data_IF_388525469614
#
_entry.id   IF_388525469614
#
_cell.length_a   1.000
_cell.length_b   1.000
_cell.length_c   1.000
_cell.angle_alpha   90.00
_cell.angle_beta   90.00
_cell.angle_gamma   90.00
#
_symmetry.space_group_name_H-M   'P 1'
#
loop_
_entity.id
_entity.type
_entity.pdbx_description
1 polymer ?
#
# COMPACT_ATOMS: atom_id res chain seq x y z
N UNK A 1 3.37 -13.63 -18.49
CA UNK A 1 1.62 -13.84 -17.27
C UNK A 1 0.60 -14.03 -18.42
N UNK A 2 -0.10 -13.89 -19.36
CA UNK A 2 -1.15 -13.84 -20.24
C UNK A 2 -1.36 -15.04 -20.45
N UNK A 3 -0.36 -15.98 -20.55
CA UNK A 3 0.02 -17.12 -20.60
C UNK A 3 -0.89 -18.27 -19.74
N UNK A 4 -0.81 -17.71 -18.63
CA UNK A 4 -1.06 -18.32 -17.64
C UNK A 4 -2.66 -18.04 -17.38
N UNK A 5 -2.57 -17.11 -17.37
CA UNK A 5 -4.30 -15.64 -16.55
C UNK A 5 -5.30 -16.47 -17.66
N UNK A 6 -5.07 -17.23 -19.04
CA UNK A 6 -6.06 -17.53 -19.59
C UNK A 6 -5.70 -19.32 -19.79
N UNK A 7 -4.52 -19.95 -19.09
CA UNK A 7 -5.27 -21.52 -18.66
C UNK A 7 -6.50 -21.72 -17.97
N UNK A 8 -6.54 -23.12 -18.21
CA UNK A 8 -8.21 -23.49 -17.80
C UNK A 8 -8.09 -23.07 -16.03
N UNK A 9 -8.99 -22.59 -15.44
CA UNK A 9 -9.49 -23.14 -13.80
C UNK A 9 -8.33 -24.03 -12.86
N UNK A 10 -9.02 -25.49 -13.85
CA UNK A 10 -7.51 -26.63 -13.35
C UNK A 10 -6.31 -26.43 -13.05
N UNK A 11 -5.88 -26.23 -14.33
CA UNK A 11 -4.11 -25.57 -14.46
C UNK A 11 -3.82 -24.88 -14.04
N UNK A 12 -4.58 -23.38 -13.71
CA UNK A 12 -4.21 -22.59 -12.56
C UNK A 12 -4.12 -23.22 -10.70
N UNK A 13 -5.25 -23.94 -10.52
CA UNK A 13 -4.93 -24.21 -9.43
C UNK A 13 -3.78 -25.34 -9.29
N UNK A 14 -3.65 -26.11 -10.03
CA UNK A 14 -2.27 -26.81 -10.04
C UNK A 14 -1.02 -26.30 -10.15
N UNK A 15 -0.59 -25.22 -10.93
CA UNK A 15 0.62 -23.99 -10.71
C UNK A 15 0.58 -23.41 -9.13
N UNK A 16 -0.65 -23.04 -8.90
CA UNK A 16 -0.84 -22.32 -7.55
C UNK A 16 -0.67 -22.99 -5.94
N UNK A 17 -1.28 -24.43 -6.45
CA UNK A 17 -0.76 -25.05 -4.86
C UNK A 17 0.52 -25.62 -5.33
N UNK A 18 1.26 -26.15 -6.10
CA UNK A 18 2.64 -26.39 -5.74
C UNK A 18 3.33 -25.20 -5.51
N UNK A 19 3.35 -24.10 -5.82
CA UNK A 19 3.41 -22.73 -5.58
C UNK A 19 3.70 -22.16 -4.00
N UNK A 20 2.03 -22.52 -3.38
CA UNK A 20 2.18 -21.98 -2.50
C UNK A 20 2.74 -23.57 -1.32
N UNK A 21 2.49 -24.64 -1.55
CA UNK A 21 3.26 -25.81 -0.77
C UNK A 21 4.69 -25.38 -0.98
N UNK A 22 5.90 -25.55 -1.73
CA UNK A 22 6.82 -24.38 -1.71
C UNK A 22 7.37 -23.34 -0.93
N UNK A 23 6.05 -22.43 -1.01
CA UNK A 23 6.50 -21.31 0.06
C UNK A 23 5.75 -21.31 1.29
N UNK A 24 4.92 -22.68 1.50
CA UNK A 24 4.24 -22.78 2.68
C UNK A 24 3.41 -21.67 3.29
N UNK A 25 2.44 -21.19 2.25
CA UNK A 25 1.89 -20.29 2.27
C UNK A 25 0.10 -20.79 1.82
N UNK A 26 -0.82 -19.87 1.57
CA UNK A 26 -2.16 -20.70 1.43
C UNK A 26 -2.06 -20.67 -0.25
N UNK A 27 -3.15 -21.58 -1.36
CA UNK A 27 -3.62 -21.18 -2.31
C UNK A 27 -4.10 -19.95 -2.95
N UNK A 28 -5.19 -19.56 -1.85
CA UNK A 28 -5.53 -18.46 -2.46
C UNK A 28 -4.61 -17.07 -1.83
N UNK A 29 -3.83 -16.90 -0.84
CA UNK A 29 -2.31 -16.08 -1.35
C UNK A 29 -1.75 -15.81 -3.36
N UNK A 30 -1.49 -17.13 -2.79
CA UNK A 30 -0.79 -17.41 -4.65
C UNK A 30 -1.47 -17.10 -5.50
N UNK A 31 -2.56 -17.37 -5.77
CA UNK A 31 -3.48 -17.40 -6.29
C UNK A 31 -3.72 -15.57 -6.69
N UNK A 32 -4.38 -14.88 -5.53
CA UNK A 32 -4.41 -13.20 -5.25
C UNK A 32 -2.95 -12.65 -5.93
N UNK A 33 -1.65 -13.20 -5.52
CA UNK A 33 -0.79 -12.43 -5.35
C UNK A 33 -0.40 -12.47 -7.04
N UNK A 34 -0.60 -13.72 -8.25
CA UNK A 34 -0.55 -13.46 -9.58
C UNK A 34 -1.18 -12.77 -9.66
N UNK A 35 -2.98 -12.61 -9.52
CA UNK A 35 -3.62 -11.53 -10.23
C UNK A 35 -3.36 -10.42 -9.86
N UNK A 36 -3.02 -10.13 -8.48
CA UNK A 36 -2.38 -8.72 -8.66
C UNK A 36 -0.95 -8.04 -9.14
N UNK A 37 -0.16 -8.81 -9.30
CA UNK A 37 0.81 -8.94 -10.24
C UNK A 37 0.46 -8.60 -11.68
N UNK A 38 -0.49 -9.68 -12.29
CA UNK A 38 -1.04 -9.72 -13.94
C UNK A 38 -2.01 -8.66 -13.91
N UNK A 39 -2.37 -7.92 -12.88
CA UNK A 39 -3.32 -6.54 -13.15
C UNK A 39 -2.29 -5.31 -13.08
N UNK A 40 -1.53 -5.41 -12.42
CA UNK A 40 -0.54 -4.11 -12.38
C UNK A 40 0.64 -4.17 -13.59
N UNK A 41 0.38 -5.05 -14.29
CA UNK A 41 0.91 -5.68 -15.81
C UNK A 41 0.35 -4.54 -17.02
N UNK A 42 -0.98 -5.17 -16.95
CA UNK A 42 -1.80 -4.29 -17.55
C UNK A 42 -1.73 -2.89 -17.55
N UNK A 43 -2.26 -2.10 -16.18
CA UNK A 43 -2.20 -0.91 -15.66
C UNK A 43 -0.74 -0.34 -16.41
N UNK A 44 0.33 -0.90 -16.19
CA UNK A 44 1.96 -0.46 -16.24
C UNK A 44 2.17 -0.27 -18.09
N UNK A 45 1.49 -1.64 -18.56
CA UNK A 45 1.78 -1.58 -19.71
C UNK A 45 0.81 -0.51 -20.71
N UNK A 46 -0.16 0.35 -20.08
CA UNK A 46 -0.99 0.76 -21.17
C UNK A 46 -0.43 1.88 -20.93
N UNK A 47 -0.34 2.88 -22.49
CA UNK A 47 0.73 4.26 -22.19
C UNK A 47 -0.08 5.32 -21.56
N UNK A 48 -1.58 5.28 -21.74
CA UNK A 48 -2.77 6.15 -20.96
C UNK A 48 -2.30 6.17 -19.77
N UNK A 49 -2.24 5.01 -18.87
CA UNK A 49 -2.82 4.84 -17.29
C UNK A 49 -1.15 4.84 -16.65
N UNK A 50 -0.15 4.01 -17.49
CA UNK A 50 1.32 4.54 -16.69
C UNK A 50 1.49 6.05 -16.64
N UNK A 51 1.38 6.68 -17.37
CA UNK A 51 1.63 8.34 -17.42
C UNK A 51 1.17 8.85 -16.47
N UNK A 52 -0.26 8.76 -16.14
CA UNK A 52 -1.23 9.41 -14.62
C UNK A 52 -0.95 8.17 -13.68
N UNK A 53 -1.06 7.60 -13.18
CA UNK A 53 -0.54 6.29 -11.98
C UNK A 53 0.99 6.02 -11.60
N UNK A 54 1.06 6.40 -10.25
CA UNK A 54 2.37 5.78 -9.77
C UNK A 54 1.67 4.97 -8.24
N UNK A 55 2.52 3.92 -8.44
CA UNK A 55 2.34 2.96 -7.58
C UNK A 55 2.76 3.18 -5.92
N UNK A 56 2.03 2.55 -5.12
CA UNK A 56 2.73 2.97 -3.55
C UNK A 56 2.48 1.80 -2.35
N UNK A 57 2.83 1.97 -1.08
CA UNK A 57 1.96 1.31 -0.34
C UNK A 57 2.52 -0.03 0.10
N UNK A 58 1.62 -0.34 0.72
CA UNK A 58 2.28 -2.00 1.22
C UNK A 58 2.83 -3.02 0.48
N UNK A 59 2.11 -2.81 -0.83
CA UNK A 59 2.31 -3.85 -1.56
C UNK A 59 3.48 -3.92 -2.39
N UNK A 60 3.84 -2.55 -2.38
CA UNK A 60 5.48 -2.14 -2.49
C UNK A 60 6.18 -2.60 -2.00
N UNK A 61 6.10 -2.50 -0.96
CA UNK A 61 7.25 -3.10 0.51
C UNK A 61 7.65 -4.53 0.00
N UNK A 62 6.50 -5.23 -0.01
CA UNK A 62 6.51 -7.21 -0.56
C UNK A 62 7.16 -7.45 -1.83
N UNK A 63 6.53 -6.37 -3.13
CA UNK A 63 6.72 -6.73 -4.04
C UNK A 63 8.15 -5.97 -5.02
N UNK A 64 8.17 -5.26 -4.46
CA UNK A 64 9.44 -4.13 -5.23
C UNK A 64 10.76 -4.33 -4.35
N UNK A 65 10.11 -3.94 -2.63
CA UNK A 65 11.60 -4.17 -2.14
C UNK A 65 11.93 -4.92 -1.40
N UNK A 66 10.95 -6.15 -1.44
CA UNK A 66 10.92 -7.48 -0.19
C UNK A 66 11.88 -6.47 0.87
N UNK A 67 10.84 -5.96 1.51
CA UNK A 67 10.81 -5.64 3.03
C UNK A 67 10.42 -6.45 4.16
N UNK A 68 8.80 -6.66 3.77
CA UNK A 68 7.93 -7.40 4.54
C UNK A 68 7.95 -8.75 3.88
N UNK A 69 7.53 -9.72 4.97
CA UNK A 69 7.61 -10.75 4.85
C UNK A 69 5.87 -11.06 4.95
N UNK A 70 5.00 -10.26 4.72
CA UNK A 70 3.05 -10.46 4.57
C UNK A 70 3.08 -10.18 3.44
N UNK A 71 1.79 -11.19 3.31
CA UNK A 71 0.95 -10.64 2.00
C UNK A 71 0.10 -9.29 2.02
N UNK A 72 0.27 -8.33 1.10
CA UNK A 72 -0.58 -7.29 1.13
C UNK A 72 -1.48 -7.78 -0.56
N UNK A 73 -3.01 -7.39 -0.26
CA UNK A 73 -3.90 -7.85 -1.54
C UNK A 73 -4.39 -6.69 -2.17
N UNK A 74 -4.26 -5.19 -1.25
CA UNK A 74 -4.60 -4.01 -2.23
C UNK A 74 -3.49 -3.45 -2.81
N UNK A 75 -3.85 -2.40 -3.97
CA UNK A 75 -3.19 -1.85 -5.23
C UNK A 75 -3.39 -0.23 -4.55
N UNK A 76 -2.55 0.05 -4.17
CA UNK A 76 -2.35 1.73 -3.85
C UNK A 76 -1.91 1.98 -5.12
N UNK A 77 -2.49 2.83 -5.54
CA UNK A 77 -2.40 4.16 -6.60
C UNK A 77 -2.16 5.19 -6.52
N UNK A 78 -1.40 6.71 -7.08
CA UNK A 78 -1.56 7.21 -6.65
C UNK A 78 -1.96 8.36 -8.01
N UNK A 79 -2.68 8.85 -8.24
CA UNK A 79 -3.71 9.82 -9.54
C UNK A 79 -2.72 11.33 -9.86
N UNK A 80 -2.48 11.37 -10.97
CA UNK A 80 -2.11 12.82 -11.48
C UNK A 80 -2.82 13.96 -10.82
N UNK A 81 -2.85 14.49 -10.00
CA UNK A 81 -3.53 15.72 -9.19
C UNK A 81 -4.28 16.40 -10.23
N UNK A 82 -2.85 16.70 -11.68
CA UNK A 82 -3.11 17.96 -12.80
C UNK A 82 -4.77 17.23 -13.60
N UNK A 83 -4.98 16.18 -13.39
CA UNK A 83 -6.08 15.61 -14.15
C UNK A 83 -7.49 16.06 -13.64
N UNK A 84 -7.33 16.04 -12.20
CA UNK A 84 -8.62 17.03 -11.34
C UNK A 84 -8.54 17.88 -10.74
N UNK A 85 -7.64 18.41 -10.86
CA UNK A 85 -7.35 20.29 -10.48
C UNK A 85 -6.75 20.81 -11.46
N UNK A 86 -6.52 22.20 -11.47
CA UNK A 86 -6.21 23.26 -12.98
C UNK A 86 -5.22 23.91 -11.47
N UNK A 87 -5.21 24.11 -10.42
CA UNK A 87 -4.60 25.01 -9.29
C UNK A 87 -3.53 23.80 -8.93
N UNK A 88 -1.85 23.63 -8.45
CA UNK A 88 -1.61 22.87 -7.64
C UNK A 88 -1.70 22.69 -6.44
N UNK A 89 -2.19 21.29 -6.00
CA UNK A 89 -2.54 21.99 -4.06
C UNK A 89 -1.36 21.61 -3.55
N UNK A 90 -0.23 21.72 -3.99
CA UNK A 90 1.06 22.43 -3.00
C UNK A 90 1.13 24.10 -2.84
N UNK A 91 0.08 24.75 -3.51
CA UNK A 91 0.42 25.97 -3.66
C UNK A 91 -0.36 26.23 -2.18
N UNK A 92 0.50 27.60 -1.57
CA UNK A 92 -0.70 28.22 -0.66
C UNK A 92 -2.02 28.73 -1.17
N UNK A 93 -2.82 28.00 -0.14
CA UNK A 93 -4.02 29.03 0.10
C UNK A 93 -4.36 29.88 0.72
N UNK A 94 -5.02 30.90 0.82
CA UNK A 94 -4.88 32.07 1.75
C UNK A 94 -5.41 32.14 3.12
N UNK A 95 -6.43 30.46 3.29
CA UNK A 95 -6.68 30.05 4.87
C UNK A 95 -6.76 28.67 4.55
N UNK A 96 -6.60 28.27 6.01
CA UNK A 96 -7.12 26.87 6.45
C UNK A 96 -8.46 26.01 5.81
N UNK A 97 -9.20 26.76 6.02
CA UNK A 97 -10.78 26.62 5.58
C UNK A 97 -10.84 26.71 4.14
N UNK A 98 -10.30 27.61 3.27
CA UNK A 98 -10.05 27.49 1.46
C UNK A 98 -9.12 25.81 1.11
N UNK A 99 -8.02 25.56 2.28
CA UNK A 99 -7.49 24.33 1.65
C UNK A 99 -8.01 22.98 1.71
N UNK A 100 -8.97 23.00 3.23
CA UNK A 100 -10.14 21.53 3.51
C UNK A 100 -11.19 21.68 1.98
N UNK A 101 -11.61 22.48 1.82
CA UNK A 101 -12.53 23.00 1.14
C UNK A 101 -12.06 22.48 -0.45
N UNK A 102 -10.93 23.06 -1.07
CA UNK A 102 -10.19 22.61 -2.19
C UNK A 102 -9.68 21.30 -2.19
N UNK A 103 -9.19 20.83 -1.27
CA UNK A 103 -9.06 19.48 -0.98
C UNK A 103 -10.14 18.47 -0.86
N UNK A 104 -11.36 18.45 -0.35
CA UNK A 104 -12.49 17.95 -0.89
C UNK A 104 -13.20 18.20 -2.41
N UNK A 105 -12.93 19.48 -2.92
CA UNK A 105 -13.36 19.67 -4.61
C UNK A 105 -12.12 19.04 -5.04
N UNK A 106 -10.89 18.39 -4.81
CA UNK A 106 -10.15 17.36 -5.55
C UNK A 106 -10.32 16.45 -5.44
N UNK A 107 -11.04 15.81 -4.33
CA UNK A 107 -11.52 14.19 -4.07
C UNK A 107 -12.82 14.29 -4.74
N UNK A 108 -13.66 15.02 -4.82
CA UNK A 108 -15.10 14.74 -5.32
C UNK A 108 -14.70 14.94 -7.13
N UNK A 109 -14.00 15.72 -7.20
CA UNK A 109 -13.14 15.75 -9.15
C UNK A 109 -12.18 14.05 -9.34
N UNK A 110 -11.88 13.99 -8.39
CA UNK A 110 -11.49 12.46 -8.44
C UNK A 110 -12.22 11.16 -8.47
N UNK A 111 -13.19 11.27 -8.12
CA UNK A 111 -14.20 10.45 -8.07
C UNK A 111 -15.04 10.34 -9.11
N UNK A 112 -15.44 11.39 -9.80
CA UNK A 112 -15.95 11.41 -10.80
C UNK A 112 -14.89 10.82 -12.13
N UNK A 113 -13.50 11.49 -12.06
CA UNK A 113 -12.48 11.44 -12.34
C UNK A 113 -12.32 9.11 -13.18
N UNK A 114 -12.13 8.62 -11.46
CA UNK A 114 -12.54 7.66 -11.80
C UNK A 114 -13.50 6.77 -12.22
N UNK A 115 -14.66 6.38 -11.94
CA UNK A 115 -15.46 6.56 -12.40
C UNK A 115 -15.89 6.69 -13.67
N UNK A 116 -15.58 7.74 -14.52
CA UNK A 116 -15.80 8.07 -15.95
C UNK A 116 -14.65 7.68 -16.72
N UNK A 117 -13.54 7.91 -16.07
CA UNK A 117 -12.48 7.67 -17.04
C UNK A 117 -11.87 6.53 -16.54
N UNK A 118 -11.05 6.37 -15.94
CA UNK A 118 -10.20 4.81 -15.03
C UNK A 118 -11.08 3.93 -14.89
N UNK A 119 -12.38 3.87 -14.82
CA UNK A 119 -13.43 2.64 -14.57
C UNK A 119 -13.39 1.93 -16.37
N UNK A 120 -13.78 2.57 -17.28
CA UNK A 120 -14.07 2.07 -18.37
C UNK A 120 -12.58 1.70 -18.70
N UNK A 121 -10.96 2.50 -18.75
CA UNK A 121 -9.98 2.25 -18.91
C UNK A 121 -9.64 0.81 -18.78
N UNK A 122 -9.53 0.60 -17.08
CA UNK A 122 -9.02 -0.41 -16.74
C UNK A 122 -9.73 -1.48 -16.96
N UNK A 123 -11.32 -1.51 -16.82
CA UNK A 123 -11.94 -2.58 -17.41
C UNK A 123 -11.92 -3.11 -18.80
N UNK A 124 -11.51 -2.34 -20.13
CA UNK A 124 -11.20 -2.58 -20.96
C UNK A 124 -9.72 -3.39 -21.13
N UNK A 125 -8.87 -2.85 -20.13
CA UNK A 125 -7.55 -3.88 -19.92
C UNK A 125 -7.72 -4.88 -19.33
N UNK A 126 -8.56 -5.61 -18.67
CA UNK A 126 -8.60 -6.85 -17.65
C UNK A 126 -9.48 -7.52 -18.59
N UNK A 127 -10.41 -7.33 -19.35
CA UNK A 127 -11.38 -8.05 -19.98
C UNK A 127 -10.36 -9.12 -21.50
N UNK A 128 -11.27 -9.77 -21.25
CA UNK A 128 -12.11 -10.54 -20.85
C UNK A 128 -12.02 -11.12 -19.00
N UNK A 129 -10.99 -11.21 -18.65
CA UNK A 129 -10.95 -12.30 -17.95
C UNK A 129 -11.14 -11.56 -16.58
N UNK A 130 -11.06 -10.50 -16.29
CA UNK A 130 -11.90 -9.91 -15.29
C UNK A 130 -12.88 -9.01 -15.58
N UNK A 131 -13.46 -8.59 -14.10
CA UNK A 131 -14.94 -8.04 -14.20
C UNK A 131 -14.43 -6.66 -13.38
N UNK A 132 -14.89 -5.41 -13.54
CA UNK A 132 -14.38 -3.84 -12.60
C UNK A 132 -15.78 -3.25 -11.97
N UNK A 133 -15.43 -2.96 -10.48
CA UNK A 133 -16.48 -2.27 -10.65
C UNK A 133 -16.06 -1.19 -9.59
N UNK A 134 -16.70 0.26 -9.53
CA UNK A 134 -16.73 1.32 -8.54
C UNK A 134 -16.89 0.61 -7.27
N UNK A 135 -16.01 0.59 -5.98
CA UNK A 135 -16.30 0.56 -4.86
C UNK A 135 -17.70 1.57 -3.96
N UNK A 136 -17.52 1.28 -2.62
CA UNK A 136 -19.00 2.14 -1.80
C UNK A 136 -18.41 3.49 -1.60
N UNK A 137 -16.45 3.62 -1.43
CA UNK A 137 -15.63 4.76 -1.19
C UNK A 137 -15.90 5.74 -2.44
N UNK A 138 -15.93 5.04 -3.53
CA UNK A 138 -15.83 6.23 -4.84
C UNK A 138 -14.59 6.45 -5.18
N UNK A 139 -13.58 5.51 -4.41
CA UNK A 139 -12.30 5.90 -5.11
C UNK A 139 -11.32 4.37 -5.14
N UNK A 140 -12.25 3.81 -4.99
CA UNK A 140 -11.32 2.65 -4.91
C UNK A 140 -12.00 1.51 -6.39
N UNK A 141 -11.67 1.23 -7.32
CA UNK A 141 -12.13 -0.46 -7.89
C UNK A 141 -12.18 -1.13 -7.95
N UNK A 142 -12.75 -2.10 -7.87
CA UNK A 142 -13.13 -4.19 -6.98
C UNK A 142 -12.50 -4.70 -8.61
N UNK A 143 -11.60 -5.23 -8.91
CA UNK A 143 -11.38 -6.04 -9.46
C UNK A 143 -11.24 -7.34 -9.12
N UNK A 144 -12.66 -7.81 -9.75
CA UNK A 144 -12.93 -9.59 -9.22
C UNK A 144 -12.22 -10.27 -10.94
N UNK A 145 -11.23 -11.25 -10.23
CA UNK A 145 -10.70 -12.66 -11.00
C UNK A 145 -11.50 -13.32 -11.02
N UNK A 146 -11.08 -14.68 -11.81
CA UNK A 146 -11.18 -15.87 -11.98
C UNK A 146 -10.48 -17.07 -10.99
N UNK A 147 -11.41 -16.56 -9.34
CA UNK A 147 -10.94 -17.35 -8.54
C UNK A 147 -10.75 -18.90 -8.32
N UNK A 148 -9.93 -19.60 -8.09
CA UNK A 148 -9.99 -21.00 -7.87
C UNK A 148 -9.96 -21.26 -6.81
N UNK A 149 -9.75 -20.53 -5.86
CA UNK A 149 -9.76 -21.04 -4.03
C UNK A 149 -10.39 -19.94 -3.15
N UNK A 150 -10.96 -20.24 -2.68
CA UNK A 150 -12.16 -19.86 -1.80
C UNK A 150 -11.20 -19.51 -0.27
N UNK A 151 -11.69 -18.09 0.22
CA UNK A 151 -10.47 -17.98 1.53
C UNK A 151 -11.28 -17.39 2.37
N UNK A 152 -11.45 -17.74 3.51
CA UNK A 152 -12.41 -16.38 4.68
C UNK A 152 -11.71 -15.10 5.29
N UNK A 153 -10.26 -14.91 4.87
CA UNK A 153 -9.91 -13.99 5.25
C UNK A 153 -9.92 -12.50 4.23
N UNK A 154 -9.31 -13.73 2.94
CA UNK A 154 -8.92 -13.00 2.21
C UNK A 154 -10.13 -12.48 1.17
N UNK A 155 -10.13 -11.12 0.93
CA UNK A 155 -11.19 -10.77 -0.19
C UNK A 155 -11.18 -11.22 -1.20
N UNK A 156 -12.59 -11.27 -1.73
CA UNK A 156 -12.49 -12.39 -3.31
C UNK A 156 -11.62 -11.14 -4.17
N UNK A 157 -12.17 -9.90 -4.09
CA UNK A 157 -11.58 -8.92 -4.75
C UNK A 157 -10.10 -8.73 -4.94
N UNK A 158 -9.77 -7.60 -5.57
CA UNK A 158 -8.61 -6.94 -5.67
C UNK A 158 -8.68 -5.54 -5.65
N UNK A 159 -8.27 -4.55 -4.48
CA UNK A 159 -9.05 -2.94 -4.25
C UNK A 159 -7.74 -2.31 -5.28
N UNK A 160 -8.12 -1.69 -5.85
CA UNK A 160 -7.36 -0.75 -6.46
C UNK A 160 -7.57 0.74 -6.05
N UNK A 161 -7.01 0.82 -4.84
CA UNK A 161 -7.51 1.96 -4.09
C UNK A 161 -6.68 3.23 -4.64
N UNK A 162 -7.13 4.43 -5.23
CA UNK A 162 -6.76 5.13 -6.08
C UNK A 162 -6.99 7.17 -5.43
N UNK A 163 -5.89 7.19 -5.00
CA UNK A 163 -5.71 9.03 -4.18
C UNK A 163 -5.04 10.11 -5.58
N UNK A 164 -5.80 10.99 -5.49
CA UNK A 164 -5.18 12.51 -6.06
C UNK A 164 -3.98 12.78 -5.85
N UNK A 165 -4.23 12.81 -3.63
CA UNK A 165 -3.15 13.78 -3.01
C UNK A 165 -2.12 12.48 -2.46
N UNK A 166 -1.14 12.67 -3.47
CA UNK A 166 -0.28 12.16 -2.53
C UNK A 166 0.76 12.39 -3.95
N UNK A 167 2.24 12.39 -3.56
CA UNK A 167 3.47 13.19 -3.54
C UNK A 167 4.29 11.62 -4.82
N UNK A 168 4.60 11.75 -6.23
CA UNK A 168 5.06 10.73 -7.03
C UNK A 168 6.53 10.70 -6.89
N UNK A 169 7.12 11.39 -5.61
CA UNK A 169 8.53 12.25 -5.74
C UNK A 169 9.11 11.75 -3.95
N UNK A 170 10.29 10.66 -3.94
CA UNK A 170 11.17 10.37 -4.93
C UNK A 170 10.08 8.56 -6.01
N UNK A 171 10.55 8.66 -6.63
CA UNK A 171 10.16 7.27 -7.72
C UNK A 171 10.97 7.02 -8.74
N UNK A 172 11.09 5.65 -8.94
CA UNK A 172 11.54 5.26 -9.76
C UNK A 172 10.82 3.52 -10.46
N UNK A 173 11.12 2.49 -11.30
CA UNK A 173 10.77 2.18 -12.22
C UNK A 173 11.35 0.73 -11.79
N UNK A 174 10.67 -0.50 -11.16
CA UNK A 174 10.81 -1.83 -11.26
C UNK A 174 10.72 -2.67 -11.53
N UNK A 175 11.70 -3.55 -11.48
CA UNK A 175 10.63 -4.86 -12.31
C UNK A 175 10.15 -5.70 -11.00
N UNK A 176 9.06 -6.38 -11.39
CA UNK A 176 8.05 -7.53 -10.59
C UNK A 176 7.48 -8.80 -10.88
N UNK A 177 7.38 -9.55 -10.22
CA UNK A 177 7.27 -11.02 -10.35
C UNK A 177 6.15 -11.27 -9.45
N UNK A 178 5.36 -12.64 -9.57
CA UNK A 178 4.07 -13.05 -8.41
C UNK A 178 4.94 -14.63 -8.44
N UNK A 179 4.67 -14.57 -7.11
CA UNK A 179 5.12 -16.01 -6.71
C UNK A 179 5.14 -17.32 -7.44
N UNK A 180 3.99 -17.63 -7.99
CA UNK A 180 4.18 -18.62 -9.01
C UNK A 180 5.29 -18.37 -9.94
N UNK A 181 6.06 -17.20 -10.94
CA UNK A 181 6.32 -16.75 -11.51
C UNK A 181 8.29 -17.10 -11.13
N UNK A 182 8.40 -16.67 -9.73
CA UNK A 182 9.82 -16.69 -8.92
C UNK A 182 10.06 -18.32 -9.28
N UNK A 183 8.59 -19.20 -8.60
CA UNK A 183 8.87 -20.59 -8.53
C UNK A 183 9.14 -21.36 -9.43
N UNK A 184 8.35 -21.06 -10.49
CA UNK A 184 8.19 -21.71 -11.75
C UNK A 184 8.64 -20.77 -13.39
N UNK A 185 9.69 -20.09 -13.09
CA UNK A 185 9.74 -18.96 -14.25
C UNK A 185 9.43 -19.84 -15.70
N UNK A 186 10.41 -20.59 -16.06
CA UNK A 186 9.41 -21.68 -17.33
C UNK A 186 8.51 -22.04 -17.75
N UNK A 187 7.68 -21.45 -16.87
CA UNK A 187 6.17 -21.61 -17.63
C UNK A 187 5.57 -20.53 -18.05
N UNK A 188 6.25 -19.41 -17.54
CA UNK A 188 5.85 -18.05 -18.21
C UNK A 188 6.29 -17.29 -19.44
N UNK A 189 5.88 -16.74 -20.39
CA UNK A 189 6.48 -16.24 -21.23
C UNK A 189 6.90 -15.04 -21.05
N UNK A 190 6.02 -14.68 -20.10
CA UNK A 190 7.00 -13.10 -19.54
C UNK A 190 6.25 -13.10 -18.15
N UNK A 191 7.59 -13.69 -17.38
CA UNK A 191 7.60 -13.81 -15.57
C UNK A 191 7.62 -12.16 -15.71
N UNK A 192 8.03 -11.31 -15.50
CA UNK A 192 8.17 -9.84 -14.94
C UNK A 192 7.40 -8.89 -15.40
N UNK A 193 7.19 -8.11 -14.97
CA UNK A 193 6.60 -6.82 -15.43
C UNK A 193 7.05 -5.45 -15.29
N UNK A 194 7.27 -4.49 -15.61
CA UNK A 194 7.77 -3.12 -15.38
C UNK A 194 7.08 -2.24 -14.58
N UNK A 195 6.96 -1.48 -13.46
CA UNK A 195 6.17 -0.73 -12.69
C UNK A 195 7.03 0.39 -12.13
N UNK A 196 6.07 1.33 -12.19
CA UNK A 196 6.24 3.23 -11.54
C UNK A 196 6.10 3.02 -10.14
N UNK A 197 6.82 3.19 -9.31
CA UNK A 197 6.60 2.94 -7.77
C UNK A 197 7.75 4.67 -7.21
N UNK A 198 6.60 4.29 -5.99
CA UNK A 198 7.45 5.78 -5.20
C UNK A 198 8.58 4.73 -4.43
N UNK A 199 9.74 5.55 -4.17
CA UNK A 199 10.79 4.87 -3.25
C UNK A 199 10.55 4.40 -2.08
N UNK A 200 11.21 3.49 -1.23
CA UNK A 200 10.61 2.71 0.02
C UNK A 200 11.36 3.68 1.40
N UNK A 201 12.07 4.42 0.81
CA UNK A 201 12.43 5.86 2.27
C UNK A 201 11.13 6.58 2.61
N UNK A 202 10.33 6.77 1.11
CA UNK A 202 9.20 7.65 1.33
C UNK A 202 8.12 6.53 2.05
N UNK A 203 7.70 5.79 2.07
CA UNK A 203 6.61 5.47 2.59
C UNK A 203 7.26 4.54 3.80
N UNK A 204 8.41 4.61 4.44
CA UNK A 204 9.10 4.23 5.68
C UNK A 204 8.61 5.68 6.01
N UNK A 205 8.79 6.68 5.86
CA UNK A 205 8.06 8.17 6.57
C UNK A 205 6.85 8.08 6.48
N UNK A 206 5.96 7.67 5.75
CA UNK A 206 4.91 7.57 5.21
C UNK A 206 3.85 6.61 6.71
N UNK A 207 4.39 5.84 6.86
CA UNK A 207 4.31 4.56 8.06
C UNK A 207 4.40 5.46 9.18
N UNK A 208 5.88 5.65 9.89
CA UNK A 208 6.14 6.28 11.04
C UNK A 208 5.41 7.53 11.32
N UNK A 209 4.51 8.09 10.30
CA UNK A 209 3.68 9.76 10.76
C UNK A 209 2.23 8.92 10.48
N UNK A 210 2.11 7.76 10.17
CA UNK A 210 0.97 6.79 10.54
C UNK A 210 1.07 6.64 12.37
N UNK A 211 2.03 6.01 12.11
CA UNK A 211 1.99 5.78 13.82
C UNK A 211 2.13 6.30 14.89
N UNK A 212 2.85 7.74 14.48
CA UNK A 212 2.67 8.63 15.44
C UNK A 212 1.30 9.69 15.15
N UNK A 213 0.14 9.24 14.37
CA UNK A 213 -0.93 9.49 14.68
C UNK A 213 -1.58 8.88 15.03
N UNK A 214 -1.04 7.50 15.07
CA UNK A 214 -1.94 6.22 16.47
C UNK A 214 -1.33 7.01 17.37
N UNK A 215 -0.10 7.02 17.99
CA UNK A 215 0.28 7.11 19.30
C UNK A 215 -0.54 8.74 20.11
N UNK A 216 -1.06 9.22 19.17
CA UNK A 216 -1.76 10.30 19.55
C UNK A 216 -3.08 10.41 19.48
N UNK A 217 -3.36 8.96 19.30
CA UNK A 217 -5.48 8.70 19.23
C UNK A 217 -6.21 9.03 20.37
N UNK A 218 -6.84 9.62 21.11
CA UNK A 218 -7.80 9.82 21.83
C UNK A 218 -7.78 8.35 22.23
N UNK A 219 -8.57 8.32 23.54
CA UNK A 219 -9.19 7.43 24.55
C UNK A 219 -10.54 6.55 24.30
N UNK A 220 -11.19 7.84 23.65
CA UNK A 220 -12.26 7.53 22.80
C UNK A 220 -13.01 7.05 21.76
N UNK A 221 -11.58 7.13 20.62
CA UNK A 221 -11.55 6.81 19.41
C UNK A 221 -11.63 4.97 19.10
N UNK A 222 -12.27 4.04 18.51
CA UNK A 222 -11.75 3.23 18.31
C UNK A 222 -10.33 3.05 17.56
N UNK A 223 -9.23 2.22 17.63
CA UNK A 223 -8.30 1.58 16.69
C UNK A 223 -9.24 0.86 15.38
N UNK A 224 -9.03 1.47 14.14
CA UNK A 224 -9.53 0.44 12.74
C UNK A 224 -8.72 -0.68 12.54
N UNK A 225 -9.85 -1.92 11.95
CA UNK A 225 -9.50 -3.35 12.16
C UNK A 225 -7.99 -3.67 10.84
N UNK A 226 -7.55 -4.14 11.21
CA UNK A 226 -5.91 -4.36 10.60
C UNK A 226 -4.57 -3.67 10.78
N UNK A 227 -4.72 -2.75 11.41
CA UNK A 227 -4.05 -1.45 11.85
C UNK A 227 -2.57 -2.15 12.13
N UNK A 228 -2.77 -3.45 12.70
CA UNK A 228 -1.43 -3.76 13.42
C UNK A 228 -0.19 -3.77 11.90
N UNK A 229 -0.90 -4.32 10.87
CA UNK A 229 0.04 -4.08 9.63
C UNK A 229 1.20 -2.93 9.15
N UNK A 230 0.53 -1.49 9.80
CA UNK A 230 1.63 -0.67 10.16
C UNK A 230 2.68 -0.98 10.54
N UNK A 231 2.61 -1.03 12.05
CA UNK A 231 3.56 -1.41 13.02
C UNK A 231 4.48 -2.94 12.53
N UNK A 232 4.10 -3.98 11.91
CA UNK A 232 4.76 -4.63 11.52
C UNK A 232 5.32 -4.29 10.38
N UNK A 233 5.22 -3.72 9.37
CA UNK A 233 5.41 -3.16 8.72
C UNK A 233 7.02 -2.13 8.78
N UNK A 234 6.56 -1.47 9.64
CA UNK A 234 7.51 -0.34 9.97
C UNK A 234 9.25 -0.78 10.88
N UNK A 235 8.29 -1.87 11.36
CA UNK A 235 9.63 -2.71 12.56
C UNK A 235 10.13 -3.33 11.56
N UNK A 236 9.59 -3.78 10.09
CA UNK A 236 10.45 -4.41 9.27
C UNK A 236 11.57 -3.67 8.31
N UNK A 237 10.67 -2.76 8.14
CA UNK A 237 11.92 -1.64 7.38
C UNK A 237 12.83 -1.20 8.29
N UNK A 238 12.75 -1.10 10.12
CA UNK A 238 13.16 -0.51 10.71
C UNK A 238 14.69 -1.49 10.99
N UNK A 239 14.64 -2.72 10.85
CA UNK A 239 15.57 -4.06 10.75
C UNK A 239 16.69 -3.74 9.26
N UNK A 240 16.32 -2.87 8.27
CA UNK A 240 17.26 -3.10 6.68
C UNK A 240 17.46 -1.82 6.77
N UNK A 241 18.28 -1.65 5.10
CA UNK A 241 19.02 -0.30 4.99
C UNK A 241 18.13 0.92 4.17
N UNK A 242 17.17 0.57 4.12
CA UNK A 242 15.88 1.49 3.60
C UNK A 242 15.79 3.01 5.21
N UNK A 243 15.87 2.15 6.10
CA UNK A 243 16.03 2.83 7.19
C UNK A 243 16.83 3.95 7.50
N UNK A 244 18.20 3.40 6.98
CA UNK A 244 19.36 4.50 7.10
C UNK A 244 19.61 5.31 6.21
N UNK A 245 18.91 5.19 4.98
CA UNK A 245 18.47 6.25 3.77
C UNK A 245 17.31 7.43 4.45
N UNK A 246 16.70 6.77 5.28
CA UNK A 246 15.70 7.42 5.63
C UNK A 246 15.92 8.80 6.47
N UNK A 247 16.53 7.86 7.97
CA UNK A 247 17.02 8.45 8.81
C UNK A 247 18.27 10.00 8.36
N UNK A 248 18.81 9.36 7.26
CA UNK A 248 19.92 10.34 6.61
C UNK A 248 19.10 11.97 5.49
N UNK A 249 18.10 11.66 5.28
CA UNK A 249 16.89 12.75 4.82
C UNK A 249 15.94 12.99 5.47
N UNK A 250 16.11 13.59 6.60
CA UNK A 250 14.90 14.59 7.50
C UNK A 250 14.27 15.32 6.67
N UNK A 251 14.95 16.10 5.32
CA UNK A 251 13.64 16.77 4.70
C UNK A 251 12.90 16.46 3.92
N UNK A 252 12.94 14.66 4.01
CA UNK A 252 11.83 13.69 2.97
C UNK A 252 10.66 13.78 4.23
N UNK A 253 11.38 13.80 5.49
CA UNK A 253 10.48 13.42 6.88
C UNK A 253 9.37 14.54 7.20
N UNK A 254 10.20 16.40 6.61
CA UNK A 254 9.40 17.31 6.95
C UNK A 254 8.63 17.42 5.75
N UNK A 255 8.80 17.26 4.63
CA UNK A 255 7.93 17.28 3.28
C UNK A 255 7.08 15.75 3.36
N UNK A 256 6.55 14.83 4.13
CA UNK A 256 5.90 13.98 4.51
C UNK A 256 4.77 14.76 6.01
N UNK A 257 5.14 15.49 7.03
CA UNK A 257 4.97 15.73 7.48
C UNK A 257 3.69 16.88 7.42
N UNK A 258 4.79 17.99 6.47
CA UNK A 258 3.95 18.77 5.86
C UNK A 258 2.42 18.86 4.73
N UNK A 259 2.57 17.50 4.15
CA UNK A 259 1.85 17.40 3.53
C UNK A 259 0.74 16.90 4.06
N UNK A 260 1.11 15.61 4.85
CA UNK A 260 -0.30 15.57 6.11
C UNK A 260 -0.79 16.29 6.91
N UNK A 261 -0.51 17.58 7.67
CA UNK A 261 -1.08 18.50 7.56
C UNK A 261 -2.18 19.17 6.51
N UNK A 262 -1.18 19.26 5.48
CA UNK A 262 -2.43 20.08 4.67
C UNK A 262 -3.13 19.38 4.21
N UNK A 263 -3.29 18.09 3.81
CA UNK A 263 -4.22 17.25 2.88
C UNK A 263 -5.30 16.45 3.66
N UNK A 264 -4.19 15.86 4.65
CA UNK A 264 -5.39 15.01 5.95
C UNK A 264 -5.22 15.45 7.61
N UNK A 265 -6.03 16.78 7.14
CA UNK A 265 -5.37 17.73 8.84
C UNK A 265 -6.50 17.28 10.03
N UNK A 266 -6.11 16.87 11.08
CA UNK A 266 -6.41 15.72 11.96
C UNK A 266 -5.96 16.30 13.33
N UNK A 267 -6.63 17.02 14.14
CA UNK A 267 -6.53 17.83 15.06
C UNK A 267 -5.10 16.66 16.22
N UNK A 268 -5.76 15.68 16.52
CA UNK A 268 -5.48 14.83 17.56
C UNK A 268 -3.77 14.22 16.90
N UNK A 269 -3.57 14.14 15.59
CA UNK A 269 -2.15 13.38 15.06
C UNK A 269 -1.40 14.08 15.73
N UNK A 270 -1.34 15.76 15.72
CA UNK A 270 -0.09 16.48 16.62
C UNK A 270 1.14 16.25 15.58
N UNK A 271 1.12 16.50 14.03
CA UNK A 271 2.12 16.07 12.85
C UNK A 271 2.77 17.14 13.20
N UNK A 272 2.80 18.43 13.58
CA UNK A 272 3.70 19.05 14.11
C UNK A 272 4.53 19.31 15.53
N UNK A 273 4.22 17.79 16.02
CA UNK A 273 5.34 17.35 16.85
C UNK A 273 6.09 15.54 16.04
N UNK A 274 5.89 15.57 15.06
CA UNK A 274 6.37 14.59 14.21
C UNK A 274 7.81 14.78 14.11
N UNK A 275 8.65 15.55 14.07
CA UNK A 275 10.17 15.64 14.25
C UNK A 275 11.08 15.28 15.17
N UNK A 276 12.17 15.34 14.98
CA UNK A 276 13.77 15.16 15.77
C UNK A 276 13.13 15.70 17.20
N UNK A 277 13.34 14.79 18.26
CA UNK A 277 12.83 15.27 19.56
C UNK A 277 11.29 14.81 20.02
N UNK A 278 10.24 14.73 19.61
CA UNK A 278 8.99 14.87 20.09
C UNK A 278 8.28 13.61 18.87
N UNK A 279 9.24 13.30 18.50
CA UNK A 279 8.60 11.49 17.69
C UNK A 279 8.08 10.67 18.56
N UNK A 280 6.67 9.79 18.37
CA UNK A 280 6.21 8.64 18.74
C UNK A 280 5.80 7.66 17.94
N UNK A 281 6.01 6.58 17.73
CA UNK A 281 5.79 4.93 16.98
C UNK A 281 4.86 4.23 18.20
N UNK A 282 5.14 4.04 19.46
CA UNK A 282 4.56 3.38 20.34
C UNK A 282 2.91 4.31 20.52
N UNK A 283 2.39 3.10 20.34
CA UNK A 283 0.92 3.25 20.60
C UNK A 283 0.55 3.31 22.70
N UNK A 284 -0.19 4.30 23.29
CA UNK A 284 -0.38 4.19 24.79
C UNK A 284 -0.72 2.95 24.98
N UNK A 285 -0.21 2.41 26.33
CA UNK A 285 -0.28 1.08 26.87
C UNK A 285 -1.71 0.45 26.73
N UNK A 286 -2.99 1.22 26.60
CA UNK A 286 -4.06 0.75 26.41
C UNK A 286 -4.46 0.14 25.54
N UNK A 287 -3.59 0.62 24.51
CA UNK A 287 -4.47 0.06 23.00
C UNK A 287 -3.59 -0.96 22.45
N UNK A 288 -2.23 -1.15 23.48
CA UNK A 288 -1.31 -2.48 23.34
C UNK A 288 -2.43 -4.34 22.84
N UNK A 289 -3.11 -4.50 24.18
CA UNK A 289 -4.31 -5.89 24.25
C UNK A 289 -4.93 -5.06 22.60
N UNK A 290 -5.51 -3.99 21.78
CA UNK A 290 -6.08 -4.41 20.90
C UNK A 290 -5.29 -4.62 19.84
N UNK A 291 -4.31 -3.75 19.35
CA UNK A 291 -3.18 -3.88 18.52
C UNK A 291 -2.48 -5.70 18.64
N UNK A 292 -2.31 -5.87 19.41
CA UNK A 292 -2.12 -7.61 20.06
C UNK A 292 -2.82 -8.54 18.81
N UNK A 293 -4.14 -8.69 19.45
CA UNK A 293 -5.18 -9.69 18.70
C UNK A 293 -5.46 -8.91 17.58
N UNK A 294 -5.37 -7.86 16.80
CA UNK A 294 -5.41 -7.29 15.24
C UNK A 294 -3.99 -8.20 15.22
N UNK A 295 -3.13 -8.39 15.75
CA UNK A 295 -1.96 -8.86 14.89
C UNK A 295 -1.81 -10.37 14.46
N UNK A 296 -2.69 -11.21 15.48
CA UNK A 296 -3.05 -12.81 15.72
C UNK A 296 -4.03 -13.20 14.98
N UNK A 297 -4.44 -12.02 14.28
CA UNK A 297 -5.75 -12.26 13.34
C UNK A 297 -5.10 -12.48 11.85
N UNK A 298 -4.02 -11.18 12.14
CA UNK A 298 -2.79 -11.09 10.87
C UNK A 298 -2.00 -11.92 10.68
N UNK A 299 -1.76 -12.61 11.81
CA UNK A 299 -0.64 -13.75 11.14
C UNK A 299 -0.84 -15.14 9.57
N UNK A 300 -1.87 -14.86 10.07
CA UNK A 300 -2.32 -16.09 8.85
C UNK A 300 -1.65 -15.28 7.33
N UNK A 301 -1.78 -13.90 6.80
CA UNK A 301 -0.77 -13.22 5.93
C UNK A 301 0.50 -13.41 5.62
N UNK A 302 1.43 -13.65 7.07
CA UNK A 302 2.78 -13.82 7.56
C UNK A 302 3.20 -15.07 6.92
N UNK A 303 3.72 -15.01 6.05
CA UNK A 303 4.46 -16.20 5.51
C UNK A 303 5.54 -16.14 5.40
N UNK A 304 6.56 -15.15 5.43
CA UNK A 304 8.08 -14.69 5.68
C UNK A 304 8.50 -14.08 6.78
N UNK A 305 9.33 -13.87 7.32
CA UNK A 305 9.97 -12.57 8.49
C UNK A 305 8.98 -12.42 9.15
N UNK A 306 9.08 -13.39 10.00
CA UNK A 306 8.11 -13.43 11.50
C UNK A 306 8.54 -12.89 12.57
N UNK A 307 7.81 -11.79 13.39
CA UNK A 307 8.11 -10.99 14.44
C UNK A 307 7.18 -12.01 15.14
N UNK A 308 7.32 -11.50 16.53
CA UNK A 308 5.90 -11.64 17.77
C UNK A 308 6.08 -10.09 17.70
N UNK A 309 4.60 -10.04 18.65
CA UNK A 309 4.10 -8.64 18.89
C UNK A 309 5.25 -8.05 19.39
N UNK A 310 5.96 -8.71 20.24
CA UNK A 310 6.61 -8.31 21.80
C UNK A 310 8.04 -7.36 20.88
N UNK A 311 8.74 -8.26 19.95
CA UNK A 311 9.61 -7.80 18.98
C UNK A 311 9.45 -6.59 18.28
N UNK A 312 8.17 -6.86 17.62
CA UNK A 312 7.58 -5.46 16.73
C UNK A 312 8.00 -4.43 17.97
N UNK A 313 7.12 -4.46 19.27
CA UNK A 313 7.14 -2.87 20.01
C UNK A 313 8.50 -2.66 20.42
N UNK A 314 9.33 -3.75 21.00
CA UNK A 314 10.71 -3.51 20.63
C UNK A 314 11.87 -2.60 19.51
N UNK A 315 11.39 -3.13 18.38
CA UNK A 315 12.29 -2.45 17.16
C UNK A 315 11.93 -0.63 17.22
N UNK A 316 10.31 -0.74 17.46
CA UNK A 316 9.69 0.25 17.49
C UNK A 316 10.07 1.94 18.54
N UNK A 317 10.21 0.89 19.66
CA UNK A 317 11.15 1.19 20.63
C UNK A 317 12.38 1.94 20.34
N UNK A 318 12.91 1.10 19.64
CA UNK A 318 14.68 1.41 19.49
C UNK A 318 14.13 2.47 18.33
N UNK A 319 14.06 2.71 17.16
CA UNK A 319 13.32 3.07 16.22
C UNK A 319 13.14 4.62 16.47
N UNK A 320 12.60 4.65 17.83
CA UNK A 320 11.70 6.03 18.35
C UNK A 320 12.94 6.64 19.15
N UNK A 321 14.01 5.93 19.89
CA UNK A 321 15.06 6.85 20.05
C UNK A 321 15.79 7.61 19.60
N UNK A 322 15.95 6.26 17.96
CA UNK A 322 17.14 7.05 17.26
C UNK A 322 16.71 7.85 16.27
N UNK A 323 15.30 8.27 16.05
CA UNK A 323 14.81 9.27 15.60
C UNK A 323 14.58 10.27 16.19
N UNK A 324 14.69 10.11 17.88
CA UNK A 324 14.58 11.55 18.56
C UNK A 324 15.66 12.31 18.91
N UNK A 325 16.97 11.27 18.59
CA UNK A 325 18.26 11.86 18.92
C UNK A 325 19.14 12.09 17.50
N UNK A 326 19.04 11.61 16.64
CA UNK A 326 19.54 12.47 14.95
C UNK A 326 19.06 13.21 14.94
#
# INVERSE_FOLDING_TARGET
MNNIANLTKQKRAELFSETATLMKTTNAIVEKDFWVVWTLDKIFSDDRLNKILMFKGGTSLSKVFNLIGRFSEDIDLILDWRLVSKENPLDEQASKNKQTRFNEQINENAKIYIKDILLPIISQNLSPLCSCNISEDEFSINVNYPNAFDDTYLRPEILLEIGPLASWLPSDSFEISSFAAIKFPQVFEKPTCNINTIVAKRTFWEKATILHHEANRPVDSTIPIRYSRHYYDLAMMAQNKVKDEALNDLDLLTNVVEFKQKFYPRNWAKYEEAKKGTFKLLPPKFRLDTLEKDYKAMQNMIFDKKLTFNEIIYILENLEKEINII
#
